data_IF_678144530149
#
_entry.id   IF_678144530149
#
_cell.length_a   1.000
_cell.length_b   1.000
_cell.length_c   1.000
_cell.angle_alpha   90.00
_cell.angle_beta   90.00
_cell.angle_gamma   90.00
#
_symmetry.space_group_name_H-M   'P 1'
#
loop_
_entity.id
_entity.type
_entity.pdbx_description
1 polymer ?
#
# COMPACT_ATOMS: atom_id res chain seq x y z
N UNK A 1 11.91 0.14 -18.17
CA UNK A 1 12.33 0.72 -16.58
C UNK A 1 10.92 -0.50 -16.48
N UNK A 2 11.16 -1.07 -15.12
CA UNK A 2 10.33 -2.01 -14.50
C UNK A 2 10.01 -1.02 -12.65
N UNK A 3 8.69 -0.94 -12.37
CA UNK A 3 8.38 -0.75 -10.91
C UNK A 3 8.15 -1.74 -9.98
N UNK A 4 8.36 -2.10 -9.42
CA UNK A 4 8.04 -3.02 -8.08
C UNK A 4 7.37 -1.79 -6.97
N UNK A 5 6.08 -2.45 -6.46
CA UNK A 5 5.44 -1.66 -5.61
C UNK A 5 5.14 -2.71 -4.42
N UNK A 6 5.80 -2.14 -3.20
CA UNK A 6 5.51 -2.75 -2.20
C UNK A 6 4.03 -2.96 -1.30
N UNK A 7 3.79 -4.06 -0.48
CA UNK A 7 2.39 -3.92 -0.02
C UNK A 7 1.88 -2.29 0.84
N UNK A 8 3.18 -1.62 1.51
CA UNK A 8 2.46 -0.85 2.25
C UNK A 8 1.96 0.30 1.56
N UNK A 9 2.79 0.62 0.25
CA UNK A 9 2.14 1.86 -0.63
C UNK A 9 0.69 1.62 -1.26
N UNK A 10 0.16 -0.01 -0.83
CA UNK A 10 -1.08 0.37 -1.47
C UNK A 10 -2.13 0.36 -0.14
N UNK A 11 -1.79 -0.04 0.84
CA UNK A 11 -2.34 -0.14 2.03
C UNK A 11 -2.76 1.97 2.57
N UNK A 12 -1.55 2.25 1.77
CA UNK A 12 -1.43 3.96 2.01
C UNK A 12 -2.91 4.59 1.16
N UNK A 13 -3.06 3.87 0.10
CA UNK A 13 -4.50 4.39 -0.77
C UNK A 13 -5.54 4.65 0.25
N UNK A 14 -5.96 3.84 1.97
CA UNK A 14 -7.10 3.91 2.52
C UNK A 14 -6.86 4.33 3.44
N UNK A 15 -5.85 5.05 3.56
CA UNK A 15 -5.15 6.44 4.50
C UNK A 15 -5.02 8.02 3.86
N UNK A 16 -5.50 7.63 2.63
CA UNK A 16 -5.65 9.16 1.75
C UNK A 16 -6.72 9.69 1.72
N UNK A 17 -6.68 11.01 2.59
CA UNK A 17 -8.01 12.06 3.34
C UNK A 17 -9.11 12.26 2.21
N UNK A 18 -8.60 12.26 1.00
CA UNK A 18 -9.87 12.27 0.18
C UNK A 18 -9.63 10.67 -1.09
N UNK A 19 -10.73 10.50 -1.23
CA UNK A 19 -11.59 8.99 -1.87
C UNK A 19 -11.36 9.38 -3.20
N UNK A 20 -11.17 10.48 -3.38
CA UNK A 20 -10.67 11.13 -5.16
C UNK A 20 -9.40 10.47 -5.54
N UNK A 21 -8.17 10.99 -4.45
CA UNK A 21 -6.99 11.33 -4.44
C UNK A 21 -6.47 9.56 -4.92
N UNK A 22 -7.23 8.38 -4.04
CA UNK A 22 -6.85 7.23 -4.30
C UNK A 22 -7.04 6.12 -5.35
N UNK A 23 -8.09 7.00 -5.89
CA UNK A 23 -9.14 6.68 -6.83
C UNK A 23 -8.13 6.96 -8.77
N UNK A 24 -7.46 8.05 -8.40
CA UNK A 24 -6.90 8.61 -9.21
C UNK A 24 -5.92 8.02 -9.40
N UNK A 25 -4.69 7.69 -8.21
CA UNK A 25 -3.38 7.13 -8.36
C UNK A 25 -3.83 5.67 -9.07
N UNK A 26 -4.70 5.12 -8.23
CA UNK A 26 -5.15 4.13 -9.00
C UNK A 26 -5.10 4.06 -10.79
N UNK A 27 -5.53 4.81 -11.31
CA UNK A 27 -6.39 4.84 -12.68
C UNK A 27 -5.00 5.07 -13.06
N UNK A 28 -3.71 6.44 -12.65
CA UNK A 28 -2.32 6.33 -12.94
C UNK A 28 -1.77 4.94 -13.22
N UNK A 29 -1.82 4.49 -12.27
CA UNK A 29 -1.06 2.33 -11.80
C UNK A 29 -1.31 2.11 -13.17
N UNK A 30 -2.95 2.34 -13.63
CA UNK A 30 -3.58 1.13 -14.39
C UNK A 30 -2.98 1.22 -15.56
N UNK A 31 -2.50 2.73 -15.90
CA UNK A 31 -2.00 3.25 -17.46
C UNK A 31 -0.50 1.92 -17.49
N UNK A 32 0.16 1.62 -16.62
CA UNK A 32 1.42 0.97 -16.60
C UNK A 32 1.49 -0.37 -15.94
N UNK A 33 0.40 -0.99 -16.01
CA UNK A 33 0.24 -2.40 -15.85
C UNK A 33 1.53 -3.20 -16.25
N UNK A 34 2.06 -2.80 -17.42
CA UNK A 34 2.63 -3.77 -18.11
C UNK A 34 3.77 -3.57 -18.07
N UNK A 35 4.47 -2.38 -16.92
CA UNK A 35 5.37 -2.19 -16.38
C UNK A 35 5.61 -2.46 -14.88
N UNK A 36 4.68 -2.61 -14.35
CA UNK A 36 4.57 -3.29 -12.98
C UNK A 36 5.20 -4.67 -12.65
N UNK A 37 6.15 -4.69 -11.82
CA UNK A 37 6.03 -6.04 -10.93
C UNK A 37 5.20 -6.53 -9.79
N UNK A 38 4.57 -7.74 -9.98
CA UNK A 38 3.90 -7.84 -8.89
C UNK A 38 3.76 -9.54 -8.19
N UNK A 39 3.46 -9.72 -7.00
CA UNK A 39 3.90 -10.90 -6.29
C UNK A 39 2.47 -11.63 -6.13
N UNK A 40 2.11 -12.85 -5.48
CA UNK A 40 1.27 -13.53 -4.93
C UNK A 40 1.48 -13.32 -3.53
N UNK A 41 2.77 -12.51 -2.74
CA UNK A 41 3.17 -12.38 -1.37
C UNK A 41 2.51 -11.14 -1.53
N UNK A 42 3.12 -10.09 -2.57
CA UNK A 42 2.13 -8.56 -2.35
C UNK A 42 0.98 -8.45 -2.11
N UNK A 43 -0.06 -9.36 -2.93
CA UNK A 43 -1.37 -9.49 -3.13
C UNK A 43 -1.86 -10.62 -1.46
N UNK A 44 -1.06 -10.61 -1.17
CA UNK A 44 -1.58 -11.68 0.23
C UNK A 44 -1.24 -10.55 1.44
N UNK A 45 -0.41 -10.49 1.77
CA UNK A 45 0.13 -9.26 2.65
C UNK A 45 -0.77 -8.45 2.56
N UNK A 46 -1.30 -7.55 1.45
CA UNK A 46 -2.36 -6.18 1.21
C UNK A 46 -3.48 -6.71 1.25
N UNK A 47 -4.08 -8.11 1.25
CA UNK A 47 -5.62 -8.92 1.88
C UNK A 47 -5.66 -8.85 3.69
N UNK A 48 -4.75 -9.78 3.90
CA UNK A 48 -4.44 -9.78 5.36
C UNK A 48 -4.46 -8.62 5.82
N UNK A 49 -3.65 -7.03 5.61
CA UNK A 49 -3.53 -5.88 6.24
C UNK A 49 -4.63 -4.84 5.67
N UNK A 50 -5.60 -5.00 4.79
CA UNK A 50 -6.82 -4.67 4.58
C UNK A 50 -7.71 -4.07 5.31
N UNK A 51 -8.24 -5.44 5.94
CA UNK A 51 -8.77 -5.70 7.06
C UNK A 51 -8.58 -4.99 7.97
N UNK A 52 -7.27 -5.07 9.01
CA UNK A 52 -7.27 -4.10 10.08
C UNK A 52 -7.23 -2.69 9.47
N UNK A 53 -6.94 -2.32 8.32
CA UNK A 53 -6.73 -0.66 8.10
C UNK A 53 -8.48 -0.67 8.42
N UNK A 54 -9.50 -1.09 7.91
CA UNK A 54 -10.50 -0.92 7.74
C UNK A 54 -10.98 -0.70 9.12
N UNK A 55 -11.17 -2.09 9.96
CA UNK A 55 -11.18 -2.05 11.58
C UNK A 55 -10.93 -0.77 12.36
N UNK A 56 -9.16 -0.06 11.84
CA UNK A 56 -8.98 0.76 12.90
C UNK A 56 -9.68 1.91 12.49
N UNK A 57 -9.99 2.23 11.38
CA UNK A 57 -11.41 3.59 10.83
C UNK A 57 -12.19 2.95 11.30
N UNK A 58 -12.70 2.24 11.75
CA UNK A 58 -14.12 2.09 12.06
C UNK A 58 -13.93 2.19 13.99
N UNK A 59 -12.84 1.83 14.14
CA UNK A 59 -12.72 2.11 15.78
C UNK A 59 -12.53 3.81 15.77
N UNK A 60 -12.06 4.39 15.37
CA UNK A 60 -11.63 6.14 15.21
C UNK A 60 -12.91 6.24 15.12
N UNK A 61 -14.05 6.16 14.61
CA UNK A 61 -15.25 6.74 14.74
C UNK A 61 -15.99 6.67 15.92
N UNK A 62 -15.41 6.14 16.78
CA UNK A 62 -16.35 5.97 18.31
C UNK A 62 -16.01 7.54 18.85
N UNK A 63 -16.76 8.62 18.57
CA UNK A 63 -17.03 9.71 19.38
C UNK A 63 -18.02 10.40 19.20
N UNK A 64 -18.71 11.00 20.33
CA UNK A 64 -19.64 11.86 20.65
C UNK A 64 -20.70 10.80 20.38
N UNK A 65 -21.43 9.68 21.72
CA UNK A 65 -22.82 9.93 21.44
C UNK A 65 -23.22 10.61 22.28
N UNK A 66 -24.73 10.75 22.68
CA UNK A 66 -25.63 11.83 23.43
C UNK A 66 -25.65 11.56 25.05
N UNK A 67 -25.12 10.25 25.26
CA UNK A 67 -24.88 10.03 26.58
C UNK A 67 -23.93 10.44 27.27
N UNK A 68 -22.64 11.64 27.12
CA UNK A 68 -21.36 11.43 27.49
C UNK A 68 -21.57 12.86 27.71
N UNK A 69 -22.55 13.96 27.30
CA UNK A 69 -22.62 15.24 27.44
C UNK A 69 -23.82 15.07 28.49
N UNK A 70 -23.51 15.30 29.73
CA UNK A 70 -24.46 16.16 31.16
C UNK A 70 -24.52 17.80 30.72
N UNK A 71 -26.03 18.46 30.64
CA UNK A 71 -25.78 19.49 30.28
C UNK A 71 -26.25 19.98 31.83
N UNK A 72 -25.82 20.95 32.52
CA UNK A 72 -26.54 21.97 33.87
C UNK A 72 -28.17 21.94 33.43
N UNK A 73 -28.67 21.21 34.78
CA UNK A 73 -30.13 21.43 34.52
C UNK A 73 -31.05 22.49 34.45
N UNK A 74 -30.37 23.70 34.46
CA UNK A 74 -30.52 25.16 34.79
C UNK A 74 -30.63 25.54 33.04
N UNK A 75 -29.50 24.64 32.34
CA UNK A 75 -29.52 24.86 30.83
C UNK A 75 -30.37 23.67 30.07
N UNK A 76 -31.34 22.92 30.30
CA UNK A 76 -31.75 21.78 29.66
C UNK A 76 -32.56 22.06 28.48
N UNK A 77 -33.72 23.66 29.27
CA UNK A 77 -34.68 23.82 28.13
C UNK A 77 -34.26 24.75 27.26
N UNK A 78 -32.98 25.50 27.22
CA UNK A 78 -32.63 26.47 26.22
C UNK A 78 -32.18 25.97 24.92
N UNK A 79 -32.67 27.08 23.96
CA UNK A 79 -32.35 26.63 22.52
C UNK A 79 -30.93 25.88 21.99
N UNK A 80 -30.31 25.94 22.16
CA UNK A 80 -28.66 25.72 22.00
C UNK A 80 -28.16 24.31 22.90
N UNK A 81 -28.99 23.55 23.67
CA UNK A 81 -29.04 22.69 24.31
C UNK A 81 -30.15 21.58 23.31
N UNK A 82 -30.91 22.19 23.28
CA UNK A 82 -31.51 21.65 22.41
C UNK A 82 -30.80 21.26 20.83
N UNK A 83 -30.35 22.25 20.34
CA UNK A 83 -29.63 22.14 18.97
C UNK A 83 -28.67 21.14 19.45
N UNK A 84 -27.94 21.38 19.74
CA UNK A 84 -26.60 20.20 20.23
C UNK A 84 -26.96 18.61 20.60
N UNK A 85 -28.53 18.35 21.00
CA UNK A 85 -28.98 17.15 21.03
C UNK A 85 -29.75 16.84 19.64
N UNK A 86 -29.79 17.75 18.77
CA UNK A 86 -30.36 17.39 17.42
C UNK A 86 -29.07 17.11 16.77
N UNK A 87 -28.36 17.69 17.09
CA UNK A 87 -27.19 17.14 16.12
C UNK A 87 -26.50 16.09 16.35
N UNK A 88 -26.12 16.19 17.53
CA UNK A 88 -25.33 13.93 18.42
C UNK A 88 -26.25 13.08 17.52
N UNK A 89 -27.92 13.53 17.66
CA UNK A 89 -28.39 12.47 17.28
C UNK A 89 -28.38 12.31 15.71
N UNK A 90 -27.87 13.37 14.80
CA UNK A 90 -27.39 13.33 13.28
C UNK A 90 -26.74 12.96 12.95
N UNK A 91 -25.52 12.91 14.26
CA UNK A 91 -23.98 12.75 14.05
C UNK A 91 -23.97 10.50 13.98
N UNK A 92 -24.52 10.41 15.03
CA UNK A 92 -25.30 9.23 15.41
C UNK A 92 -25.61 8.06 14.71
N UNK A 93 -26.46 8.77 13.90
CA UNK A 93 -27.38 8.20 12.23
C UNK A 93 -26.27 8.03 11.70
N UNK A 94 -25.56 9.00 11.14
CA UNK A 94 -24.91 8.77 9.86
C UNK A 94 -23.34 8.23 10.54
N UNK A 95 -22.94 7.85 11.64
CA UNK A 95 -22.05 7.18 11.97
C UNK A 95 -21.99 5.44 12.03
N UNK A 96 -23.40 5.28 12.33
CA UNK A 96 -24.43 4.09 12.20
C UNK A 96 -23.89 3.43 10.46
N UNK A 97 -24.73 4.83 9.67
CA UNK A 97 -24.19 4.32 8.18
C UNK A 97 -22.97 4.08 7.65
N UNK A 98 -22.28 4.51 7.58
CA UNK A 98 -20.82 4.72 7.53
C UNK A 98 -20.37 2.94 8.37
N UNK A 99 -20.51 2.59 9.60
CA UNK A 99 -20.17 1.28 10.01
C UNK A 99 -20.75 0.49 8.91
N UNK A 100 -22.29 0.08 8.77
CA UNK A 100 -22.90 -0.56 7.73
C UNK A 100 -22.08 -0.64 6.74
N UNK A 101 -21.72 0.47 5.88
CA UNK A 101 -21.14 0.75 4.44
C UNK A 101 -19.40 -0.24 4.72
N UNK A 102 -18.61 0.23 5.91
CA UNK A 102 -17.46 -0.25 6.32
C UNK A 102 -18.02 -2.05 6.87
N UNK A 103 -18.67 -2.73 7.34
CA UNK A 103 -19.31 -3.93 7.40
C UNK A 103 -19.66 -4.53 6.18
N UNK A 104 -20.14 -3.85 5.18
CA UNK A 104 -20.61 -4.22 4.04
C UNK A 104 -19.14 -4.41 2.74
N UNK A 105 -18.21 -3.82 3.30
CA UNK A 105 -16.80 -3.53 2.68
C UNK A 105 -15.43 -4.86 2.83
N UNK A 106 -16.22 -5.16 4.28
CA UNK A 106 -15.35 -6.00 4.21
C UNK A 106 -15.80 -7.51 3.95
N UNK A 107 -17.36 -7.74 4.46
CA UNK A 107 -18.25 -9.25 4.00
C UNK A 107 -17.82 -9.42 2.46
N UNK A 108 -18.07 -8.11 1.42
CA UNK A 108 -17.54 -8.40 0.33
C UNK A 108 -17.06 -7.34 -0.46
N UNK A 109 -15.25 -7.40 -0.47
CA UNK A 109 -14.84 -6.66 -0.66
C UNK A 109 -14.90 -6.10 -2.38
N UNK A 110 -14.98 -7.52 -3.20
CA UNK A 110 -15.29 -7.43 -4.69
C UNK A 110 -16.47 -6.62 -5.16
N UNK A 111 -17.28 -6.46 -4.72
CA UNK A 111 -18.68 -5.51 -4.80
C UNK A 111 -18.43 -4.30 -4.08
N UNK A 112 -18.35 -4.09 -2.93
CA UNK A 112 -18.39 -2.74 -2.32
C UNK A 112 -16.72 -1.67 -2.27
N UNK A 113 -16.14 -2.41 -2.34
CA UNK A 113 -14.13 -1.79 -2.39
C UNK A 113 -13.83 -1.31 -3.52
N UNK A 114 -14.02 -0.17 -3.66
CA UNK A 114 -13.51 0.29 -5.37
C UNK A 114 -11.77 0.33 -5.07
N UNK A 115 -11.30 0.24 -4.12
CA UNK A 115 -9.63 -0.08 -3.90
C UNK A 115 -9.86 -1.44 -4.59
N UNK A 116 -9.95 -2.23 -3.39
CA UNK A 116 -9.90 -3.62 -3.77
C UNK A 116 -9.89 -3.99 -5.18
N UNK A 117 -11.29 -3.56 -5.79
CA UNK A 117 -11.73 -4.05 -7.36
C UNK A 117 -10.19 -4.01 -8.20
N UNK A 118 -10.13 -2.52 -7.83
CA UNK A 118 -8.97 -2.06 -8.91
C UNK A 118 -7.23 -2.50 -9.12
N UNK A 119 -7.35 -3.39 -7.24
CA UNK A 119 -5.73 -3.84 -6.82
C UNK A 119 -5.96 -5.48 -7.38
N UNK A 120 -7.27 -5.74 -7.23
CA UNK A 120 -7.39 -7.35 -7.59
C UNK A 120 -7.02 -7.50 -9.17
N UNK A 121 -7.81 -6.32 -9.78
CA UNK A 121 -7.35 -6.48 -11.37
C UNK A 121 -6.28 -7.05 -11.69
N UNK A 122 -5.05 -5.95 -11.15
CA UNK A 122 -3.52 -6.10 -11.38
C UNK A 122 -3.19 -7.34 -10.88
N UNK A 123 -3.56 -7.58 -9.76
CA UNK A 123 -2.90 -8.96 -9.20
C UNK A 123 -2.92 -10.27 -9.91
N UNK A 124 -5.13 -10.25 -10.64
CA UNK A 124 -4.81 -10.86 -11.33
C UNK A 124 -4.82 -10.93 -12.75
N UNK A 125 -3.86 -9.73 -13.00
CA UNK A 125 -3.39 -10.02 -14.62
C UNK A 125 -2.17 -10.79 -15.02
N UNK A 126 -2.98 -11.08 -16.21
CA UNK A 126 -1.74 -12.16 -16.99
C UNK A 126 -0.87 -11.36 -17.34
N UNK A 127 0.31 -11.64 -16.83
CA UNK A 127 2.06 -10.99 -17.38
C UNK A 127 2.96 -11.46 -16.32
N UNK A 128 3.86 -11.68 -17.46
CA UNK A 128 4.93 -12.16 -17.39
C UNK A 128 5.65 -11.65 -15.78
N UNK A 129 5.19 -10.25 -15.55
CA UNK A 129 6.01 -9.50 -14.28
C UNK A 129 4.91 -9.80 -13.15
N UNK A 130 4.00 -10.82 -13.10
CA UNK A 130 2.93 -10.99 -12.33
C UNK A 130 3.48 -12.30 -11.69
N UNK A 131 4.04 -12.32 -10.55
CA UNK A 131 4.32 -13.80 -9.58
C UNK A 131 3.09 -14.40 -9.06
N UNK A 132 2.33 -14.81 -9.93
CA UNK A 132 1.21 -15.68 -9.25
C UNK A 132 1.34 -17.21 -8.49
N UNK A 133 0.13 -17.74 -8.65
CA UNK A 133 0.17 -18.78 -7.24
C UNK A 133 0.45 -20.02 -9.04
N UNK A 134 -0.10 -19.72 -9.72
CA UNK A 134 0.07 -20.99 -10.72
C UNK A 134 1.08 -21.33 -11.54
N UNK A 135 1.96 -19.90 -11.78
CA UNK A 135 3.06 -20.18 -12.22
C UNK A 135 4.46 -21.25 -11.56
N UNK A 136 4.61 -21.98 -12.30
CA UNK A 136 5.37 -23.11 -11.68
C UNK A 136 6.89 -22.51 -11.34
N UNK A 137 7.20 -21.70 -12.25
CA UNK A 137 8.59 -20.32 -11.99
C UNK A 137 8.31 -20.32 -10.30
N UNK A 138 7.22 -20.25 -9.85
CA UNK A 138 7.47 -19.61 -8.44
C UNK A 138 8.42 -20.75 -7.08
N UNK A 139 8.22 -22.05 -7.28
CA UNK A 139 9.09 -23.22 -6.73
C UNK A 139 10.04 -22.70 -7.10
N UNK A 140 10.85 -22.05 -7.87
CA UNK A 140 12.69 -21.80 -8.03
C UNK A 140 12.79 -20.15 -7.17
N UNK A 141 11.56 -19.61 -7.12
CA UNK A 141 12.12 -18.51 -7.01
C UNK A 141 11.88 -18.19 -5.51
N UNK A 142 10.90 -19.39 -4.75
CA UNK A 142 11.05 -19.88 -3.45
C UNK A 142 11.88 -20.43 -2.95
N UNK A 143 12.78 -20.90 -3.44
CA UNK A 143 13.85 -22.09 -3.12
C UNK A 143 15.19 -21.19 -2.90
N UNK A 144 15.04 -20.01 -3.93
CA UNK A 144 16.26 -19.00 -4.22
C UNK A 144 15.67 -18.08 -2.43
N UNK A 145 14.64 -18.10 -2.61
CA UNK A 145 14.43 -16.55 -1.28
C UNK A 145 15.00 -17.36 0.42
N UNK A 146 14.20 -18.78 0.44
CA UNK A 146 14.32 -19.71 1.39
C UNK A 146 16.16 -19.76 1.32
N UNK A 147 16.64 -19.83 0.35
CA UNK A 147 18.32 -20.16 0.68
C UNK A 147 18.72 -18.71 0.90
N UNK A 148 18.16 -17.19 0.84
CA UNK A 148 18.29 -16.36 0.93
C UNK A 148 18.05 -16.15 2.63
N UNK A 149 17.04 -16.29 3.18
CA UNK A 149 16.79 -16.65 4.53
C UNK A 149 17.59 -17.33 5.24
N UNK A 150 17.48 -18.14 4.86
CA UNK A 150 18.53 -19.24 5.86
C UNK A 150 20.11 -18.70 6.45
N UNK A 151 20.67 -17.86 4.88
CA UNK A 151 21.96 -17.27 4.88
C UNK A 151 22.36 -16.08 5.59
N UNK A 152 21.01 -15.07 5.67
CA UNK A 152 20.87 -14.46 6.57
C UNK A 152 21.15 -13.07 5.62
N UNK A 153 20.73 -13.27 3.74
CA UNK A 153 21.07 -12.46 3.19
C UNK A 153 19.64 -11.31 2.90
N UNK A 154 20.07 -9.87 3.00
CA UNK A 154 19.00 -8.90 2.75
C UNK A 154 17.87 -8.82 1.76
N UNK A 155 16.98 -8.31 1.60
CA UNK A 155 16.02 -8.00 2.34
C UNK A 155 15.60 -8.81 3.10
N UNK A 156 16.20 -8.62 4.76
CA UNK A 156 15.56 -9.35 5.77
C UNK A 156 16.09 -8.30 6.96
N UNK A 157 15.00 -8.22 7.74
CA UNK A 157 14.61 -8.05 9.04
C UNK A 157 15.86 -8.80 10.09
N UNK A 158 16.25 -8.24 11.32
CA UNK A 158 16.87 -9.31 12.43
C UNK A 158 16.23 -9.89 13.06
N UNK A 159 14.42 -9.89 13.31
CA UNK A 159 13.40 -11.23 14.04
C UNK A 159 12.59 -10.95 12.63
N UNK A 160 12.80 -11.16 11.22
CA UNK A 160 11.80 -11.81 10.41
C UNK A 160 12.05 -13.06 10.55
N UNK A 161 10.70 -13.41 10.70
CA UNK A 161 10.39 -15.25 10.45
C UNK A 161 9.65 -15.64 9.22
N UNK A 162 9.57 -14.57 8.34
CA UNK A 162 9.02 -14.43 7.11
C UNK A 162 10.00 -14.68 5.78
N UNK A 163 9.56 -15.14 4.69
CA UNK A 163 10.60 -15.37 3.54
C UNK A 163 10.46 -14.21 2.69
N UNK A 164 8.88 -13.08 2.55
CA UNK A 164 8.18 -12.34 2.00
C UNK A 164 8.86 -11.40 1.27
N UNK A 165 9.97 -10.76 1.69
CA UNK A 165 11.06 -9.68 0.99
C UNK A 165 11.44 -10.40 0.07
N UNK A 166 12.64 -11.66 0.54
CA UNK A 166 12.99 -12.35 -0.20
C UNK A 166 12.81 -13.11 -1.26
N UNK A 167 10.97 -13.67 -1.49
CA UNK A 167 10.83 -13.90 -2.70
C UNK A 167 9.87 -12.25 -3.35
N UNK A 168 10.25 -11.42 -2.79
CA UNK A 168 9.74 -10.31 -3.83
C UNK A 168 11.15 -9.89 -4.24
N UNK A 169 12.12 -9.93 -3.60
CA UNK A 169 13.48 -9.91 -4.30
C UNK A 169 13.78 -10.56 -5.20
N UNK A 170 13.90 -11.82 -4.97
CA UNK A 170 14.01 -12.87 -6.43
C UNK A 170 13.53 -12.56 -7.59
N UNK A 171 12.23 -12.14 -7.20
CA UNK A 171 11.27 -11.93 -8.33
C UNK A 171 11.68 -10.86 -8.92
N UNK A 172 12.22 -9.52 -8.49
CA UNK A 172 12.46 -8.63 -9.39
C UNK A 172 13.02 -8.67 -9.72
N UNK A 173 14.75 -9.21 -9.55
CA UNK A 173 16.42 -9.77 -10.00
C UNK A 173 15.30 -10.60 -11.46
N UNK A 174 14.74 -11.57 -11.16
CA UNK A 174 14.16 -12.34 -12.16
C UNK A 174 13.78 -11.52 -13.55
N UNK A 175 12.64 -10.67 -12.91
CA UNK A 175 11.92 -9.48 -14.08
C UNK A 175 12.55 -8.76 -14.89
N UNK A 176 13.81 -8.24 -14.40
CA UNK A 176 14.89 -7.49 -14.59
C UNK A 176 15.62 -8.36 -15.64
N UNK A 177 16.12 -9.48 -15.40
CA UNK A 177 16.64 -10.47 -16.36
C UNK A 177 16.08 -10.56 -17.51
N UNK A 178 15.04 -10.65 -17.17
CA UNK A 178 14.13 -10.89 -18.62
C UNK A 178 13.96 -9.72 -19.69
N UNK A 179 13.53 -8.92 -18.88
CA UNK A 179 13.42 -7.30 -19.54
C UNK A 179 14.43 -7.28 -20.19
N UNK A 180 15.59 -7.24 -18.98
CA UNK A 180 17.06 -6.81 -19.72
C UNK A 180 16.88 -5.06 -18.97
N UNK A 181 16.27 -4.58 -18.09
CA UNK A 181 16.04 -2.99 -17.62
C UNK A 181 15.78 -3.07 -16.28
N UNK A 182 16.01 -1.19 -15.80
CA UNK A 182 16.75 -0.87 -14.91
C UNK A 182 14.98 -1.07 -13.36
N UNK A 183 15.45 -1.29 -12.45
CA UNK A 183 13.84 -1.41 -11.87
C UNK A 183 14.12 0.00 -10.89
N UNK A 184 12.86 0.37 -10.26
CA UNK A 184 12.41 1.28 -9.45
C UNK A 184 11.66 0.65 -8.07
N UNK A 185 12.57 0.63 -7.20
CA UNK A 185 11.99 -0.08 -5.74
C UNK A 185 11.01 0.91 -5.14
N UNK A 186 9.22 0.95 -5.03
CA UNK A 186 8.27 1.73 -4.04
C UNK A 186 7.98 1.33 -2.66
N UNK A 187 8.59 1.55 -1.86
CA UNK A 187 8.59 1.28 -0.47
C UNK A 187 9.12 2.46 0.66
N UNK A 188 8.33 2.52 1.65
CA UNK A 188 8.39 3.15 2.98
C UNK A 188 8.86 2.90 4.30
N UNK A 189 8.82 1.11 4.19
CA UNK A 189 9.76 0.94 5.47
C UNK A 189 11.70 0.63 4.92
N UNK A 190 11.67 0.05 5.65
CA UNK A 190 13.37 -0.11 5.34
C UNK A 190 13.71 -1.42 5.10
N UNK A 191 12.83 -2.49 4.75
CA UNK A 191 13.43 -3.79 3.99
C UNK A 191 14.30 -3.79 3.12
N UNK A 192 14.28 -2.84 2.03
CA UNK A 192 14.91 -3.16 0.77
C UNK A 192 16.12 -1.99 1.23
N UNK A 193 16.22 -1.22 1.99
CA UNK A 193 17.37 0.27 2.16
C UNK A 193 16.83 0.77 3.31
N UNK A 194 17.63 1.79 3.23
CA UNK A 194 17.94 2.70 4.35
C UNK A 194 17.26 4.48 3.76
N UNK A 195 16.47 4.88 4.72
CA UNK A 195 16.26 6.63 4.41
C UNK A 195 17.07 7.28 5.31
N UNK A 196 17.58 8.42 4.75
CA UNK A 196 18.55 10.00 5.16
C UNK A 196 18.36 10.64 4.56
N UNK A 197 17.88 12.21 5.47
CA UNK A 197 17.60 13.15 4.76
C UNK A 197 16.65 12.91 3.72
N UNK A 198 15.75 12.86 3.94
CA UNK A 198 14.52 12.28 2.86
C UNK A 198 14.94 12.08 2.04
N UNK A 199 15.80 11.34 2.02
CA UNK A 199 16.74 10.30 0.73
C UNK A 199 16.10 8.65 0.84
N UNK A 200 16.09 7.88 -0.18
CA UNK A 200 15.77 6.44 -0.32
C UNK A 200 17.18 5.99 -0.46
N UNK A 201 17.92 4.89 0.17
CA UNK A 201 19.16 4.29 -0.45
C UNK A 201 19.00 2.82 -0.30
N UNK A 202 18.57 2.33 -1.58
CA UNK A 202 19.29 0.67 -1.84
C UNK A 202 20.05 0.17 -0.73
N UNK A 203 19.75 -1.18 -0.39
CA UNK A 203 20.95 -1.67 0.82
C UNK A 203 22.26 -2.03 -0.27
N UNK A 204 23.74 -1.80 0.08
CA UNK A 204 24.55 -1.91 -0.82
C UNK A 204 24.69 -3.15 -1.03
N UNK A 205 24.57 -4.33 -0.55
CA UNK A 205 24.58 -6.26 -0.92
C UNK A 205 23.71 -6.19 -2.14
N UNK A 206 22.03 -5.46 -1.81
CA UNK A 206 21.38 -5.60 -2.81
C UNK A 206 21.45 -4.96 -4.34
N UNK A 207 22.06 -3.74 -3.96
CA UNK A 207 22.71 -2.85 -5.35
C UNK A 207 23.85 -3.94 -6.21
N UNK A 208 24.86 -4.16 -5.37
CA UNK A 208 25.75 -5.11 -5.61
C UNK A 208 25.52 -6.59 -6.41
N UNK A 209 24.27 -7.22 -5.63
CA UNK A 209 23.85 -8.67 -6.44
C UNK A 209 23.17 -8.12 -7.45
N UNK A 210 22.17 -6.96 -7.40
CA UNK A 210 21.57 -7.03 -8.45
C UNK A 210 22.26 -6.55 -10.24
N UNK A 211 23.40 -5.74 -9.76
CA UNK A 211 24.54 -5.25 -10.86
C UNK A 211 25.11 -6.74 -11.42
N UNK A 212 25.55 -7.37 -10.56
CA UNK A 212 25.95 -9.11 -10.70
C UNK A 212 25.05 -10.13 -12.01
N UNK A 213 23.66 -9.88 -11.06
CA UNK A 213 22.82 -11.22 -11.69
C UNK A 213 22.21 -10.28 -12.89
N UNK A 214 21.86 -9.03 -12.97
CA UNK A 214 21.47 -8.72 -14.44
C UNK A 214 22.31 -7.48 -15.68
N UNK A 215 23.48 -7.18 -15.11
CA UNK A 215 24.82 -6.88 -16.11
C UNK A 215 24.67 -4.94 -15.46
N UNK A 216 24.33 -4.30 -16.28
CA UNK A 216 24.38 -2.80 -16.20
C UNK A 216 23.43 -2.44 -16.21
N UNK A 217 22.43 -2.54 -15.75
CA UNK A 217 21.27 -2.46 -15.01
C UNK A 217 21.18 -1.93 -13.56
N UNK A 218 20.57 -0.78 -13.54
CA UNK A 218 20.74 -0.29 -11.85
C UNK A 218 19.11 -0.27 -11.33
N UNK A 219 19.12 -0.51 -10.06
CA UNK A 219 17.75 -1.02 -9.17
C UNK A 219 17.94 0.46 -8.23
N UNK A 220 17.22 1.16 -8.07
CA UNK A 220 16.60 2.42 -6.96
C UNK A 220 15.39 2.42 -6.31
N UNK A 221 15.40 2.63 -4.68
CA UNK A 221 14.60 2.93 -4.18
C UNK A 221 13.99 3.88 -3.75
N UNK A 222 12.82 4.08 -4.09
CA UNK A 222 12.25 5.17 -3.36
C UNK A 222 10.82 4.99 -2.51
N UNK A 223 10.25 6.18 -2.02
CA UNK A 223 8.99 6.34 -0.64
C UNK A 223 7.87 6.68 -2.23
N UNK A 224 7.96 6.98 -2.97
CA UNK A 224 6.75 7.44 -3.66
C UNK A 224 6.54 7.24 -5.17
N UNK A 225 5.68 6.69 -4.75
CA UNK A 225 4.80 6.16 -5.93
C UNK A 225 4.83 7.21 -7.40
N UNK A 226 4.45 8.67 -6.80
CA UNK A 226 4.35 9.28 -8.15
C UNK A 226 5.75 9.52 -8.95
N UNK A 227 6.51 9.09 -8.27
CA UNK A 227 7.92 9.77 -8.64
C UNK A 227 8.53 8.24 -9.84
N UNK A 228 8.27 7.14 -9.21
CA UNK A 228 8.52 6.19 -10.10
C UNK A 228 7.14 6.01 -11.28
N UNK A 229 5.88 6.63 -11.17
CA UNK A 229 4.70 6.61 -12.59
C UNK A 229 5.84 7.86 -13.39
N UNK A 230 6.35 8.62 -12.78
CA UNK A 230 6.63 10.11 -13.57
C UNK A 230 7.79 9.17 -14.64
N UNK A 231 8.61 8.59 -13.73
CA UNK A 231 9.60 7.75 -14.75
C UNK A 231 9.36 7.01 -15.70
N UNK A 232 8.41 6.33 -16.01
CA UNK A 232 7.63 5.66 -16.89
C UNK A 232 7.12 6.88 -17.92
N UNK A 233 7.01 7.85 -17.99
CA UNK A 233 6.05 8.77 -18.42
C UNK A 233 4.80 9.26 -18.33
N UNK A 234 4.62 8.66 -17.51
CA UNK A 234 3.12 9.01 -17.04
C UNK A 234 3.52 10.35 -17.10
N UNK A 235 1.65 11.31 -17.06
CA UNK A 235 1.69 12.80 -16.84
C UNK A 235 1.00 12.36 -15.45
N UNK A 236 1.76 13.01 -14.64
CA UNK A 236 1.32 13.07 -12.94
C UNK A 236 1.05 14.58 -12.79
N UNK A 237 0.07 14.65 -11.53
CA UNK A 237 -0.32 15.78 -11.49
C UNK A 237 0.63 16.35 -10.43
N UNK A 238 0.41 17.94 -9.90
CA UNK A 238 0.92 18.65 -8.95
C UNK A 238 0.31 18.05 -7.63
N UNK A 239 -1.00 18.23 -7.76
CA UNK A 239 -1.78 17.59 -6.93
C UNK A 239 -1.72 16.22 -6.09
N UNK A 240 -1.73 15.35 -7.35
CA UNK A 240 -1.24 13.94 -6.74
C UNK A 240 0.28 14.12 -5.91
N UNK A 241 1.37 14.73 -6.55
CA UNK A 241 2.85 14.59 -5.52
C UNK A 241 2.26 15.37 -4.05
N UNK A 242 1.48 16.31 -4.33
CA UNK A 242 1.38 17.07 -2.82
C UNK A 242 0.19 16.19 -1.73
N UNK A 243 -0.98 15.66 -2.55
CA UNK A 243 -1.40 14.56 -2.22
C UNK A 243 -1.04 13.34 -1.55
N UNK A 244 0.20 12.85 -2.21
CA UNK A 244 1.40 11.63 -1.98
C UNK A 244 2.49 12.61 -0.86
N UNK A 245 2.59 13.38 -0.56
CA UNK A 245 3.74 14.05 0.14
C UNK A 245 3.37 13.92 1.40
N UNK A 246 1.64 14.57 1.30
CA UNK A 246 1.05 15.22 2.86
C UNK A 246 1.13 13.79 3.65
N UNK A 247 0.91 12.27 2.65
CA UNK A 247 0.72 11.24 3.13
C UNK A 247 1.93 10.33 3.85
N UNK A 248 3.07 10.53 3.34
CA UNK A 248 4.22 10.03 3.70
C UNK A 248 4.72 10.93 4.95
N UNK A 249 4.79 12.18 4.94
CA UNK A 249 4.99 13.54 6.17
C UNK A 249 3.89 12.93 7.51
N UNK A 250 2.79 12.10 7.06
CA UNK A 250 2.19 12.51 8.25
C UNK A 250 2.22 10.64 8.42
N UNK A 251 3.37 9.80 8.14
CA UNK A 251 3.61 8.63 8.84
C UNK A 251 4.69 8.79 9.31
N UNK A 252 5.35 10.10 9.66
CA UNK A 252 6.79 9.98 9.65
C UNK A 252 6.37 10.40 11.71
#
# INVERSE_FOLDING_TARGET
MLVFIDTNIFLDLYRMGSGQGALRQLELLSQVKDHVITTYQVEMEYKKHRQQMIIDTHNQLRGVSSDHKQFSPLLLDSQPVKMIKRNIKAIETQQKRIKERMDRILLNPANNDPIYQHLQRMFKAKSTLNLNRDKEVRHTIRRQAKKRFFLGYPPRKPDDNSIGDAVNWEWIVKCAIQEKTDVTIVSRDNDFGISHNKKRYINDWLKQEFKERVGRKDVILTDKMMDALAQLKVRVSSKDREEENALVESGD
#
